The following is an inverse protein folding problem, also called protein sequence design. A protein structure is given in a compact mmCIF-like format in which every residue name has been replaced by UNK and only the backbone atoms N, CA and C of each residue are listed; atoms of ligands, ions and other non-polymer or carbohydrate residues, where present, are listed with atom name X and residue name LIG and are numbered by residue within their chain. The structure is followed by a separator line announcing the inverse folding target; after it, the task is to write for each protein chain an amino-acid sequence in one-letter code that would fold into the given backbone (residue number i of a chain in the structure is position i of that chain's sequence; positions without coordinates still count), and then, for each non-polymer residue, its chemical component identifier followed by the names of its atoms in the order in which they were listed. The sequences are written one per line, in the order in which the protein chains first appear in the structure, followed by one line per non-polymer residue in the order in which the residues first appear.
data_IF_608871423452
#
_entry.id   IF_608871423452
#
_cell.length_a   1.000
_cell.length_b   1.000
_cell.length_c   1.000
_cell.angle_alpha   90.00
_cell.angle_beta   90.00
_cell.angle_gamma   90.00
#
_symmetry.space_group_name_H-M   'P 1'
#
loop_
_entity.id
_entity.type
_entity.pdbx_description
1 polymer ?
#
# COMPACT_ATOMS: atom_id res chain seq x y z
N UNK A 1 -13.92 -42.05 58.66
CA UNK A 1 -13.75 -40.84 58.77
C UNK A 1 -14.02 -40.26 57.25
N UNK A 2 -15.10 -39.71 57.54
CA UNK A 2 -15.85 -38.50 57.52
C UNK A 2 -16.68 -37.64 56.50
N UNK A 3 -17.57 -37.55 56.11
CA UNK A 3 -18.12 -36.88 54.99
C UNK A 3 -17.89 -34.90 55.38
N UNK A 4 -17.43 -34.55 56.37
CA UNK A 4 -17.15 -33.41 56.60
C UNK A 4 -15.76 -32.58 55.86
N UNK A 5 -14.72 -33.43 55.86
CA UNK A 5 -13.67 -33.17 55.25
C UNK A 5 -13.98 -32.41 53.64
N UNK A 6 -14.56 -33.77 53.21
CA UNK A 6 -14.50 -33.49 51.43
C UNK A 6 -15.63 -32.07 51.27
N UNK A 7 -16.26 -32.00 52.12
CA UNK A 7 -17.02 -30.55 51.63
C UNK A 7 -16.30 -29.60 52.17
N UNK A 8 -15.93 -29.24 52.95
CA UNK A 8 -14.88 -28.03 53.46
C UNK A 8 -13.62 -27.66 52.09
N UNK A 9 -13.05 -28.85 51.50
CA UNK A 9 -12.06 -28.32 50.19
C UNK A 9 -12.71 -28.33 48.78
N UNK A 10 -13.84 -28.73 49.20
CA UNK A 10 -14.84 -28.11 47.81
C UNK A 10 -15.25 -26.48 48.23
N UNK A 11 -15.05 -26.50 49.06
CA UNK A 11 -15.64 -24.89 49.28
C UNK A 11 -14.52 -24.07 49.41
N UNK A 12 -13.52 -24.29 49.84
CA UNK A 12 -11.92 -23.74 49.75
C UNK A 12 -11.40 -23.74 47.68
N UNK A 13 -12.02 -24.30 47.44
CA UNK A 13 -11.72 -24.58 45.47
C UNK A 13 -12.49 -23.82 44.70
N UNK A 14 -13.63 -22.96 45.41
CA UNK A 14 -14.14 -22.15 44.82
C UNK A 14 -13.95 -20.52 44.99
N UNK A 15 -12.77 -19.83 45.53
CA UNK A 15 -12.19 -18.54 45.45
C UNK A 15 -11.13 -18.08 45.00
N UNK A 16 -10.55 -19.38 43.77
CA UNK A 16 -9.97 -18.50 43.00
C UNK A 16 -10.91 -17.51 42.14
N UNK A 17 -11.42 -16.43 42.64
CA UNK A 17 -11.73 -15.19 41.83
C UNK A 17 -10.23 -14.86 41.30
N UNK A 18 -10.47 -15.06 39.86
CA UNK A 18 -9.77 -14.79 38.65
C UNK A 18 -10.38 -13.06 38.88
N UNK A 19 -9.89 -11.91 39.55
CA UNK A 19 -10.43 -10.66 39.56
C UNK A 19 -10.78 -9.97 38.14
N UNK A 20 -12.19 -10.30 38.10
CA UNK A 20 -12.99 -9.41 37.01
C UNK A 20 -12.75 -7.95 37.44
N UNK A 21 -12.37 -7.35 36.37
CA UNK A 21 -12.23 -5.99 36.13
C UNK A 21 -13.62 -5.57 36.45
N UNK A 22 -14.35 -4.84 37.28
CA UNK A 22 -15.12 -3.85 37.79
C UNK A 22 -15.49 -2.66 37.25
N UNK A 23 -16.27 -2.35 36.24
CA UNK A 23 -17.06 -1.12 35.88
C UNK A 23 -17.16 -0.10 37.17
N UNK A 24 -17.14 1.03 37.67
CA UNK A 24 -17.91 2.23 38.22
C UNK A 24 -19.39 1.89 37.55
N UNK A 25 -20.53 2.45 38.41
CA UNK A 25 -22.00 2.38 37.80
C UNK A 25 -22.12 3.55 37.32
N UNK A 26 -23.10 3.25 35.92
CA UNK A 26 -23.26 4.25 34.92
C UNK A 26 -23.26 5.93 35.27
N UNK A 27 -23.85 5.95 36.75
CA UNK A 27 -24.41 7.46 37.23
C UNK A 27 -23.38 8.07 37.69
N UNK A 28 -22.61 6.96 38.60
CA UNK A 28 -20.47 7.56 38.67
C UNK A 28 -19.88 8.00 37.67
N UNK A 29 -19.95 7.34 36.58
CA UNK A 29 -19.08 8.05 35.45
C UNK A 29 -19.78 8.95 34.31
N UNK A 30 -21.08 9.01 34.51
CA UNK A 30 -21.50 10.08 33.22
C UNK A 30 -20.83 11.31 32.88
N UNK A 31 -20.34 11.26 31.82
CA UNK A 31 -21.07 11.09 30.68
C UNK A 31 -20.52 9.96 29.80
N UNK A 32 -19.32 9.17 30.90
CA UNK A 32 -18.29 8.04 30.28
C UNK A 32 -19.09 6.85 29.99
N UNK A 33 -18.98 5.82 29.42
CA UNK A 33 -18.72 4.31 29.72
C UNK A 33 -18.42 3.21 29.66
N UNK A 34 -18.71 2.56 30.15
CA UNK A 34 -16.94 1.32 30.82
C UNK A 34 -17.41 0.24 30.35
N UNK A 35 -16.50 -0.37 29.58
CA UNK A 35 -16.62 -2.24 30.03
C UNK A 35 -15.74 -2.91 30.02
N UNK A 36 -16.05 -4.30 30.48
CA UNK A 36 -14.75 -4.79 30.93
C UNK A 36 -14.33 -5.75 29.86
N UNK A 37 -12.97 -5.30 29.93
CA UNK A 37 -12.20 -6.32 29.06
C UNK A 37 -11.25 -7.35 29.75
N UNK A 38 -10.70 -8.47 29.20
CA UNK A 38 -9.44 -9.45 29.92
C UNK A 38 -8.24 -8.74 30.37
N UNK A 39 -7.81 -7.39 29.98
CA UNK A 39 -6.93 -6.72 30.20
C UNK A 39 -7.18 -5.34 31.05
N UNK A 40 -8.03 -4.81 31.13
CA UNK A 40 -8.65 -3.86 31.74
C UNK A 40 -9.86 -3.42 31.67
N UNK A 41 -10.21 -2.42 31.92
CA UNK A 41 -11.52 -1.48 31.76
C UNK A 41 -10.89 -0.32 29.89
N UNK A 42 -12.03 -0.69 29.40
CA UNK A 42 -12.16 0.47 28.40
C UNK A 42 -13.25 0.92 28.64
N UNK A 43 -12.81 2.89 28.89
CA UNK A 43 -13.57 3.88 28.96
C UNK A 43 -13.58 4.59 28.16
N UNK A 44 -14.57 4.89 27.85
CA UNK A 44 -15.25 5.83 26.72
C UNK A 44 -16.17 6.92 27.59
N UNK A 45 -15.45 8.44 27.07
CA UNK A 45 -16.14 9.70 27.33
C UNK A 45 -16.75 10.63 25.95
N UNK A 46 -17.51 10.89 25.38
CA UNK A 46 -18.24 11.60 24.74
C UNK A 46 -18.99 12.54 24.75
N UNK A 47 -18.81 13.65 24.10
CA UNK A 47 -19.47 14.85 23.95
C UNK A 47 -19.86 15.40 25.70
N UNK A 48 -18.62 15.27 26.41
CA UNK A 48 -17.84 15.72 27.67
C UNK A 48 -17.53 17.01 27.84
N UNK A 49 -17.91 17.65 28.52
CA UNK A 49 -17.26 18.81 29.31
C UNK A 49 -16.19 18.18 30.62
N UNK A 50 -14.96 19.05 30.50
CA UNK A 50 -13.82 19.11 30.95
C UNK A 50 -14.63 18.91 32.38
N UNK A 51 -15.39 19.53 33.21
CA UNK A 51 -15.44 19.08 34.82
C UNK A 51 -15.98 17.96 34.37
N UNK A 52 -17.21 16.90 34.16
CA UNK A 52 -17.59 15.92 33.77
C UNK A 52 -16.63 14.93 33.84
N UNK A 53 -15.93 15.08 32.60
CA UNK A 53 -14.43 14.20 32.71
C UNK A 53 -13.85 13.78 34.09
N UNK A 54 -13.50 15.07 34.47
CA UNK A 54 -12.70 15.29 35.99
C UNK A 54 -13.79 14.37 36.76
N UNK A 55 -14.56 14.71 37.14
CA UNK A 55 -15.05 14.13 38.00
C UNK A 55 -15.61 12.18 37.66
N UNK A 56 -16.52 12.21 36.25
CA UNK A 56 -15.96 10.93 35.74
C UNK A 56 -14.82 9.66 35.95
N UNK A 57 -14.00 10.54 35.88
CA UNK A 57 -12.55 9.97 35.94
C UNK A 57 -11.86 9.75 37.09
N UNK A 58 -12.26 10.73 38.28
CA UNK A 58 -11.79 10.75 39.24
C UNK A 58 -12.64 9.49 40.17
N UNK A 59 -14.21 8.95 39.68
CA UNK A 59 -14.55 8.09 39.79
C UNK A 59 -14.00 6.98 39.44
N UNK A 60 -13.31 6.55 38.52
CA UNK A 60 -12.72 5.25 37.53
C UNK A 60 -11.52 5.48 38.59
N UNK A 61 -10.88 6.18 38.87
CA UNK A 61 -9.62 6.12 39.82
C UNK A 61 -9.61 5.36 41.07
N UNK A 62 -10.74 5.82 41.68
CA UNK A 62 -11.34 4.74 42.90
C UNK A 62 -11.05 3.10 42.52
N UNK A 63 -11.42 2.86 41.80
CA UNK A 63 -11.33 1.35 41.09
C UNK A 63 -9.86 0.93 40.91
N UNK A 64 -9.05 1.49 40.99
CA UNK A 64 -8.09 1.04 40.98
C UNK A 64 -7.42 -0.02 40.22
N UNK A 65 -7.91 0.11 39.33
CA UNK A 65 -7.85 -0.97 38.11
C UNK A 65 -7.41 -0.65 36.71
N UNK A 66 -6.69 -1.27 36.19
CA UNK A 66 -5.86 -0.60 34.76
C UNK A 66 -6.99 -0.70 33.62
N UNK A 67 -6.73 0.11 33.61
CA UNK A 67 -7.30 0.89 32.19
C UNK A 67 -6.76 0.63 30.76
N UNK A 68 -7.43 -0.70 30.35
CA UNK A 68 -6.80 -0.65 28.57
C UNK A 68 -6.61 0.40 27.72
N UNK A 69 -7.96 1.02 27.69
CA UNK A 69 -8.32 1.68 26.66
C UNK A 69 -8.87 2.76 27.67
N UNK A 70 -8.51 4.18 27.47
CA UNK A 70 -9.38 5.41 28.12
C UNK A 70 -9.54 6.47 26.46
N UNK A 71 -10.67 6.39 26.24
CA UNK A 71 -10.94 7.05 24.72
C UNK A 71 -12.09 8.23 25.63
N UNK A 72 -11.28 9.09 24.82
CA UNK A 72 -11.57 10.79 24.58
C UNK A 72 -12.08 11.32 23.17
N UNK A 73 -13.61 11.05 22.84
CA UNK A 73 -13.80 11.15 21.89
C UNK A 73 -14.88 12.75 21.77
N UNK A 74 -14.95 13.53 20.34
CA UNK A 74 -15.64 14.15 20.35
C UNK A 74 -16.12 15.70 21.77
N UNK A 75 -15.15 15.44 22.32
CA UNK A 75 -15.00 16.93 23.49
C UNK A 75 -14.55 17.70 23.14
N UNK A 76 -15.23 18.77 23.39
CA UNK A 76 -14.84 20.40 22.84
C UNK A 76 -13.23 20.82 23.71
N UNK A 77 -12.34 20.08 24.22
CA UNK A 77 -11.00 20.55 25.49
C UNK A 77 -10.32 21.85 24.95
N UNK A 78 -10.55 21.80 23.89
CA UNK A 78 -8.92 22.85 23.65
C UNK A 78 -7.60 22.59 24.12
N UNK A 79 -7.55 22.66 25.43
CA UNK A 79 -6.37 21.96 25.61
C UNK A 79 -6.69 21.25 26.67
N UNK A 80 -6.12 19.79 26.62
CA UNK A 80 -5.92 18.68 27.92
C UNK A 80 -5.44 19.16 28.78
N UNK A 81 -6.32 19.11 29.78
CA UNK A 81 -5.90 19.68 30.91
C UNK A 81 -4.60 19.02 32.13
N UNK A 82 -4.26 19.60 32.80
CA UNK A 82 -3.42 18.92 33.91
C UNK A 82 -4.22 18.35 34.96
N UNK A 83 -3.66 17.58 35.41
CA UNK A 83 -4.09 16.26 36.27
C UNK A 83 -5.27 15.97 36.11
N UNK A 84 -5.91 15.54 34.72
CA UNK A 84 -7.11 14.84 34.51
C UNK A 84 -6.99 13.49 35.03
N UNK A 85 -5.82 13.14 34.38
CA UNK A 85 -5.98 11.62 34.62
C UNK A 85 -4.89 11.24 36.03
N UNK A 86 -5.00 11.53 37.21
CA UNK A 86 -4.56 11.34 38.34
C UNK A 86 -5.20 10.04 39.03
N UNK A 87 -4.21 9.09 39.40
CA UNK A 87 -4.86 7.67 39.91
C UNK A 87 -5.34 6.97 38.90
N UNK A 88 -5.07 7.47 38.01
CA UNK A 88 -5.43 6.45 36.80
C UNK A 88 -4.14 5.54 36.38
N UNK A 89 -4.22 3.95 35.66
CA UNK A 89 -3.74 3.45 35.48
C UNK A 89 -3.71 3.21 33.55
N UNK A 90 -3.47 3.94 32.89
CA UNK A 90 -3.53 4.01 31.44
C UNK A 90 -2.83 3.70 30.77
N UNK A 91 -2.92 2.42 29.83
CA UNK A 91 -2.03 1.78 28.85
C UNK A 91 -2.33 2.46 27.67
N UNK A 92 -3.75 2.68 27.10
CA UNK A 92 -3.85 3.18 25.32
C UNK A 92 -4.60 5.06 25.87
N UNK A 93 -4.57 5.48 25.31
CA UNK A 93 -4.79 6.74 25.76
C UNK A 93 -5.24 7.51 24.01
N UNK A 94 -6.98 7.08 23.89
CA UNK A 94 -6.80 7.98 22.06
C UNK A 94 -7.84 9.27 23.03
N UNK A 95 -7.10 10.25 22.34
CA UNK A 95 -8.52 11.71 22.17
C UNK A 95 -8.57 12.35 20.60
N UNK A 96 -9.41 11.82 20.09
CA UNK A 96 -10.08 11.73 18.34
C UNK A 96 -11.60 13.15 18.81
N UNK A 97 -10.81 14.15 17.89
CA UNK A 97 -12.16 15.12 17.28
C UNK A 97 -12.38 15.60 18.97
N UNK A 98 -11.47 16.17 19.64
CA UNK A 98 -11.35 16.81 20.79
C UNK A 98 -10.69 18.42 20.68
N UNK A 99 -10.63 19.10 19.30
CA UNK A 99 -10.51 19.97 19.29
C UNK A 99 -9.48 20.64 19.99
N UNK A 100 -8.90 19.81 20.04
CA UNK A 100 -6.90 20.05 21.15
C UNK A 100 -6.20 20.68 19.99
N UNK A 101 -5.35 21.83 20.87
CA UNK A 101 -4.43 22.70 20.24
C UNK A 101 -3.13 23.12 21.43
N UNK A 102 -3.33 22.25 22.76
CA UNK A 102 -2.12 22.25 23.37
C UNK A 102 -2.93 21.50 24.27
N UNK A 103 -1.59 20.73 25.17
CA UNK A 103 -1.77 19.99 25.78
C UNK A 103 -0.56 20.38 27.24
N UNK A 104 -1.48 20.55 28.52
CA UNK A 104 -0.98 20.95 29.90
C UNK A 104 0.22 20.19 30.03
N UNK A 105 1.66 20.94 30.05
CA UNK A 105 2.74 19.82 30.71
C UNK A 105 2.55 18.52 31.77
N UNK A 106 1.75 19.04 32.92
CA UNK A 106 1.82 18.03 33.58
C UNK A 106 0.63 17.07 33.01
N UNK A 107 -0.23 16.95 32.16
CA UNK A 107 -0.89 16.51 31.39
C UNK A 107 -0.77 14.81 31.52
N UNK A 108 -0.15 14.47 31.40
CA UNK A 108 0.08 12.49 31.59
C UNK A 108 1.39 12.04 32.80
N UNK A 109 1.39 13.10 33.45
CA UNK A 109 2.78 13.05 34.39
C UNK A 109 1.91 11.67 35.60
N UNK A 110 1.42 11.46 35.50
CA UNK A 110 0.58 9.95 36.71
C UNK A 110 0.22 9.07 35.79
N UNK A 111 0.92 9.07 34.40
CA UNK A 111 -0.18 7.81 33.78
C UNK A 111 1.66 7.40 33.01
N UNK A 112 2.94 8.62 33.04
CA UNK A 112 4.19 8.30 32.08
C UNK A 112 5.13 7.16 31.39
N UNK A 113 5.02 6.65 32.61
CA UNK A 113 5.69 5.49 32.69
C UNK A 113 4.87 4.42 32.55
N UNK A 114 3.88 4.30 32.22
CA UNK A 114 2.70 3.05 31.79
C UNK A 114 2.06 3.55 30.28
N UNK A 115 1.80 4.93 30.11
CA UNK A 115 1.31 4.84 28.60
C UNK A 115 2.18 4.36 27.45
N UNK A 116 1.52 2.95 26.68
CA UNK A 116 2.03 2.52 25.74
C UNK A 116 1.68 3.01 24.21
N UNK A 117 -0.23 3.66 24.16
CA UNK A 117 -0.74 4.22 22.90
C UNK A 117 -0.98 5.53 23.54
N UNK A 118 -0.41 6.85 22.34
CA UNK A 118 -1.07 8.05 22.62
C UNK A 118 -1.16 8.36 21.32
N UNK A 119 -3.17 8.45 21.45
CA UNK A 119 -3.67 8.62 19.76
C UNK A 119 -4.06 10.17 19.95
N UNK A 120 -3.75 11.09 19.40
CA UNK A 120 -3.88 12.50 19.19
C UNK A 120 -4.92 12.88 17.67
N UNK A 121 -4.61 11.83 17.21
CA UNK A 121 -4.87 11.85 15.78
C UNK A 121 -6.74 13.37 15.83
N UNK A 122 -6.98 14.09 14.40
CA UNK A 122 -8.11 14.89 14.35
C UNK A 122 -8.15 15.65 15.34
N UNK A 123 -7.49 16.67 15.41
CA UNK A 123 -7.28 17.69 16.58
C UNK A 123 -6.71 18.76 15.46
N UNK A 124 -6.14 19.67 16.63
CA UNK A 124 -6.09 20.92 15.87
C UNK A 124 -4.24 22.13 16.07
N UNK A 125 -3.60 20.46 16.62
CA UNK A 125 -2.28 20.75 17.20
C UNK A 125 -1.72 21.21 15.66
N UNK A 126 -0.55 23.05 16.17
CA UNK A 126 0.00 23.52 15.10
C UNK A 126 1.70 23.16 15.49
N UNK A 127 1.63 22.86 16.63
CA UNK A 127 3.00 22.37 17.07
C UNK A 127 2.95 20.97 17.37
N UNK A 128 3.89 20.59 17.98
CA UNK A 128 3.96 18.80 18.43
C UNK A 128 4.05 19.45 20.33
N UNK A 129 3.30 18.65 20.95
CA UNK A 129 3.29 19.12 22.18
C UNK A 129 4.21 18.26 22.98
N UNK A 130 5.75 18.86 22.40
CA UNK A 130 6.85 18.11 23.26
C UNK A 130 7.20 17.77 24.76
N UNK A 131 6.80 18.97 25.48
CA UNK A 131 6.98 19.25 26.49
C UNK A 131 6.55 18.24 27.87
N UNK A 132 4.87 18.38 27.32
CA UNK A 132 4.04 17.37 27.91
C UNK A 132 4.34 15.57 27.08
N UNK A 133 4.82 15.62 26.73
CA UNK A 133 5.29 14.22 26.66
C UNK A 133 7.10 13.58 26.48
N UNK A 134 7.66 14.53 26.77
CA UNK A 134 9.15 14.47 27.37
C UNK A 134 9.43 13.04 28.11
N UNK A 135 8.24 12.89 29.30
CA UNK A 135 8.44 11.80 30.06
C UNK A 135 7.71 10.40 30.09
N UNK A 136 7.50 10.23 28.90
CA UNK A 136 6.35 9.13 28.19
C UNK A 136 7.30 7.74 27.83
N UNK A 137 8.02 7.51 28.73
CA UNK A 137 8.84 6.75 28.07
C UNK A 137 8.86 5.47 27.69
N UNK A 138 7.78 5.11 28.14
CA UNK A 138 6.94 3.59 27.87
C UNK A 138 6.56 3.92 26.46
N UNK A 139 6.28 4.95 25.93
CA UNK A 139 5.39 5.12 25.27
C UNK A 139 5.90 4.48 23.49
N UNK A 140 5.17 3.23 23.12
CA UNK A 140 5.25 2.82 21.90
C UNK A 140 5.14 3.17 20.65
N UNK A 141 3.98 3.92 20.60
CA UNK A 141 3.01 4.22 19.53
C UNK A 141 2.38 5.44 19.38
N UNK A 142 2.92 6.61 18.90
CA UNK A 142 2.11 8.45 18.59
C UNK A 142 1.37 8.44 17.73
N UNK A 143 0.29 8.88 17.54
CA UNK A 143 -0.64 9.13 16.27
C UNK A 143 -0.45 10.68 16.51
N UNK A 144 -0.42 11.46 15.70
CA UNK A 144 -0.83 12.64 15.21
C UNK A 144 -1.35 13.00 14.18
N UNK A 145 -2.21 11.94 13.49
CA UNK A 145 -2.48 12.28 12.08
C UNK A 145 -3.53 13.56 12.25
N UNK A 146 -3.89 13.86 10.69
CA UNK A 146 -4.59 14.60 10.52
C UNK A 146 -4.63 16.17 11.48
N UNK A 147 -3.76 16.82 11.92
CA UNK A 147 -4.00 18.18 12.39
C UNK A 147 -3.41 19.48 11.68
N UNK A 148 -3.22 20.18 12.27
CA UNK A 148 -2.25 21.15 11.46
C UNK A 148 -0.94 21.49 11.61
N UNK A 149 0.19 20.69 11.97
CA UNK A 149 1.65 20.50 12.04
C UNK A 149 2.02 21.28 10.64
N UNK A 150 2.69 22.08 11.00
CA UNK A 150 3.76 22.65 9.62
C UNK A 150 5.46 22.71 9.61
N UNK A 151 5.67 22.52 10.93
CA UNK A 151 6.97 22.60 11.17
C UNK A 151 6.99 21.44 12.40
N UNK A 152 8.45 20.35 12.37
CA UNK A 152 8.94 19.75 13.42
C UNK A 152 9.81 20.63 13.55
N UNK A 153 10.04 20.72 14.97
CA UNK A 153 10.95 21.90 15.58
C UNK A 153 12.47 20.78 15.94
N UNK A 154 13.22 21.22 16.61
CA UNK A 154 14.21 20.39 17.51
C UNK A 154 14.05 19.59 18.54
N UNK A 155 14.14 18.52 18.51
CA UNK A 155 13.47 17.72 19.75
C UNK A 155 12.34 17.60 20.00
N UNK A 156 11.89 17.71 18.95
CA UNK A 156 9.94 17.72 19.09
C UNK A 156 9.70 16.78 19.67
N UNK A 157 10.31 15.30 19.19
CA UNK A 157 9.72 13.85 20.02
C UNK A 157 10.91 13.39 21.06
N UNK A 158 11.43 14.34 21.72
CA UNK A 158 12.58 14.52 22.87
C UNK A 158 12.29 13.67 24.17
N UNK A 159 12.83 12.67 24.31
CA UNK A 159 12.14 11.30 25.60
C UNK A 159 11.64 10.34 25.47
N UNK A 160 10.72 9.83 24.41
CA UNK A 160 10.25 8.76 23.72
C UNK A 160 10.68 7.83 23.76
N UNK A 161 11.38 7.09 24.41
CA UNK A 161 12.61 5.93 24.68
C UNK A 161 12.17 5.01 24.23
N UNK A 162 11.21 4.42 24.29
CA UNK A 162 10.22 3.31 23.69
C UNK A 162 9.30 3.09 22.47
N UNK A 163 9.54 4.49 22.03
CA UNK A 163 8.90 4.66 19.98
C UNK A 163 9.17 3.57 19.23
N UNK A 164 7.86 2.87 18.67
CA UNK A 164 8.36 1.96 17.54
C UNK A 164 7.55 2.61 16.02
N UNK A 165 6.89 3.11 16.91
CA UNK A 165 6.03 3.73 15.62
C UNK A 165 5.45 5.14 15.67
N UNK A 166 5.41 6.60 14.55
CA UNK A 166 5.39 7.54 14.99
C UNK A 166 4.44 7.70 13.18
N UNK A 167 3.17 8.46 13.77
CA UNK A 167 2.84 8.85 12.20
C UNK A 167 2.00 10.61 12.48
N UNK A 168 2.21 11.00 11.43
CA UNK A 168 2.41 12.37 11.18
C UNK A 168 1.33 12.85 10.02
N UNK A 169 0.41 11.54 9.52
CA UNK A 169 0.08 11.64 8.28
C UNK A 169 -0.97 12.75 8.08
N UNK A 170 -1.82 13.38 7.04
CA UNK A 170 -2.48 14.22 6.50
C UNK A 170 -2.30 15.33 7.72
N UNK A 171 -1.26 15.95 7.71
CA UNK A 171 -0.74 17.28 8.49
C UNK A 171 -0.09 18.41 7.22
N UNK A 172 0.12 19.62 8.11
CA UNK A 172 1.05 20.19 6.54
C UNK A 172 2.61 20.74 6.41
N UNK A 173 3.05 19.56 7.28
CA UNK A 173 4.53 19.98 7.46
C UNK A 173 5.51 20.05 5.83
N UNK A 174 6.11 21.12 6.36
CA UNK A 174 7.32 21.58 5.02
C UNK A 174 8.29 21.35 5.20
N UNK A 175 8.45 21.25 6.75
CA UNK A 175 9.94 21.48 7.10
C UNK A 175 10.00 20.76 8.74
N UNK A 176 11.20 20.18 7.84
CA UNK A 176 11.81 18.93 9.46
C UNK A 176 12.89 19.59 10.22
N UNK A 177 12.91 20.16 10.98
CA UNK A 177 14.57 20.74 11.68
C UNK A 177 15.37 18.99 11.55
N UNK A 178 16.57 19.43 11.65
CA UNK A 178 17.41 18.59 11.30
C UNK A 178 17.89 17.38 12.98
N UNK A 179 17.45 17.99 13.99
CA UNK A 179 17.01 17.80 15.70
C UNK A 179 15.71 17.52 16.07
N UNK A 180 15.19 17.27 14.85
CA UNK A 180 13.76 17.23 15.04
C UNK A 180 13.21 15.46 16.13
N UNK A 181 14.05 14.88 15.40
CA UNK A 181 14.29 13.03 15.78
C UNK A 181 15.21 13.05 17.35
N UNK A 182 16.19 14.33 17.73
CA UNK A 182 17.11 14.17 18.87
C UNK A 182 16.64 13.67 20.04
N UNK A 183 17.13 12.49 21.11
CA UNK A 183 16.65 11.94 22.02
C UNK A 183 14.91 10.92 21.57
N UNK A 184 14.75 11.13 20.57
CA UNK A 184 13.41 9.55 20.39
C UNK A 184 14.84 8.61 20.99
N UNK A 185 13.77 7.59 20.96
CA UNK A 185 14.93 6.28 21.54
C UNK A 185 15.80 5.45 20.25
N UNK A 186 16.49 4.56 20.06
CA UNK A 186 17.01 4.04 18.96
C UNK A 186 16.30 2.90 18.48
N UNK A 187 14.92 2.89 18.76
CA UNK A 187 14.21 1.66 18.30
C UNK A 187 12.83 2.15 17.07
N UNK A 188 12.91 3.54 17.21
CA UNK A 188 11.59 3.82 16.06
C UNK A 188 12.04 3.28 14.46
N UNK A 189 10.53 2.36 14.31
CA UNK A 189 11.15 1.54 13.19
C UNK A 189 10.29 1.70 12.04
N UNK A 190 9.33 2.42 12.38
CA UNK A 190 7.82 3.19 11.70
C UNK A 190 8.08 4.46 11.71
N UNK A 191 8.00 5.15 10.39
CA UNK A 191 7.56 6.64 10.53
C UNK A 191 6.61 6.87 9.46
N UNK A 192 5.53 7.51 9.48
CA UNK A 192 4.61 8.24 8.20
C UNK A 192 4.80 9.21 8.26
N UNK A 193 4.70 10.06 7.03
CA UNK A 193 4.94 11.45 6.81
C UNK A 193 4.09 11.49 4.91
N UNK A 194 3.02 10.75 5.17
CA UNK A 194 2.34 10.70 3.88
C UNK A 194 1.26 11.83 4.10
N UNK A 195 0.72 12.42 2.91
CA UNK A 195 -0.01 13.55 2.78
C UNK A 195 0.48 14.56 3.93
N UNK A 196 1.34 15.28 3.13
CA UNK A 196 2.16 16.66 3.82
C UNK A 196 2.35 16.88 2.84
N UNK A 197 3.26 18.36 3.13
CA UNK A 197 3.99 19.54 1.93
C UNK A 197 5.94 19.21 1.74
N UNK A 198 6.09 18.40 1.83
CA UNK A 198 7.12 18.20 1.53
C UNK A 198 7.68 17.99 0.39
N UNK A 199 8.91 18.63 0.07
CA UNK A 199 9.48 19.31 -1.71
C UNK A 199 10.65 17.86 -1.64
N UNK A 200 11.49 17.38 -0.72
CA UNK A 200 12.45 16.78 -0.63
C UNK A 200 12.26 15.54 0.50
N UNK A 201 13.15 14.64 0.33
CA UNK A 201 13.11 13.13 1.21
C UNK A 201 14.59 13.64 2.27
N UNK A 202 13.30 14.09 4.01
CA UNK A 202 14.02 14.57 4.73
C UNK A 202 14.89 13.89 5.17
N UNK A 203 16.24 13.59 5.00
CA UNK A 203 17.46 12.59 5.24
C UNK A 203 17.81 13.13 6.24
N UNK A 204 18.65 14.21 6.37
CA UNK A 204 19.39 14.86 7.23
C UNK A 204 18.36 14.75 8.83
N UNK A 205 16.99 14.99 8.84
CA UNK A 205 16.44 14.61 9.89
C UNK A 205 16.42 13.01 10.73
N UNK A 206 16.21 12.35 9.43
CA UNK A 206 15.90 10.82 9.77
C UNK A 206 17.25 10.51 9.98
N UNK A 207 18.51 10.75 9.98
CA UNK A 207 20.19 10.13 9.49
C UNK A 207 20.37 9.14 11.23
N UNK A 208 19.68 9.37 12.26
CA UNK A 208 19.92 8.69 13.27
C UNK A 208 19.46 7.43 13.81
N UNK A 209 18.20 7.47 12.60
CA UNK A 209 17.10 6.41 13.13
C UNK A 209 17.58 4.88 12.44
N UNK A 210 18.84 4.40 12.79
CA UNK A 210 19.04 3.53 12.60
C UNK A 210 18.48 1.96 12.66
N UNK A 211 17.38 2.34 12.68
CA UNK A 211 16.29 0.70 13.05
C UNK A 211 15.37 0.93 11.73
N UNK A 212 15.17 2.23 11.75
CA UNK A 212 14.44 2.47 10.43
C UNK A 212 13.39 1.51 9.48
N UNK A 213 12.76 0.92 9.73
CA UNK A 213 12.05 -0.21 8.71
C UNK A 213 11.32 0.42 7.48
N UNK A 214 10.35 0.78 7.89
CA UNK A 214 9.14 1.83 7.37
C UNK A 214 9.62 2.93 7.14
N UNK A 215 9.91 3.62 5.82
CA UNK A 215 9.32 5.21 5.59
C UNK A 215 8.16 5.50 4.96
N UNK A 216 6.92 5.81 5.07
CA UNK A 216 5.90 6.49 4.10
C UNK A 216 5.68 8.38 3.79
N UNK A 217 6.24 8.27 2.64
CA UNK A 217 6.29 9.57 2.33
C UNK A 217 5.19 10.16 0.70
N UNK A 218 4.15 8.99 0.77
CA UNK A 218 3.64 9.11 -0.15
C UNK A 218 2.50 10.33 -0.08
N UNK A 219 2.09 11.05 -1.13
CA UNK A 219 1.28 12.29 -0.88
C UNK A 219 2.30 13.49 -0.36
N UNK A 220 3.01 13.99 -1.12
CA UNK A 220 3.67 14.95 -0.60
C UNK A 220 3.91 15.82 -2.03
N UNK A 221 5.38 16.28 -1.99
CA UNK A 221 5.55 17.13 -3.57
C UNK A 221 7.26 16.65 -3.64
N UNK A 222 7.42 16.00 -3.64
CA UNK A 222 8.80 15.52 -3.62
C UNK A 222 9.36 15.51 -5.12
N UNK A 223 10.10 16.60 -5.39
CA UNK A 223 10.07 16.34 -7.08
C UNK A 223 11.87 16.04 -7.45
N UNK A 224 12.44 15.71 -6.60
CA UNK A 224 13.58 14.72 -7.55
C UNK A 224 14.36 14.03 -6.21
N UNK A 225 14.81 12.84 -6.39
CA UNK A 225 15.57 11.80 -5.56
C UNK A 225 17.15 11.76 -5.62
N UNK A 226 17.75 12.49 -4.70
CA UNK A 226 19.08 12.57 -5.03
C UNK A 226 19.76 11.44 -4.10
N UNK A 227 20.82 10.81 -5.39
CA UNK A 227 21.48 9.66 -4.38
C UNK A 227 22.04 9.51 -3.00
N UNK A 228 22.59 10.94 -2.54
CA UNK A 228 23.09 11.09 -1.26
C UNK A 228 21.99 11.17 -0.38
N UNK A 229 20.92 11.70 -0.32
CA UNK A 229 19.80 11.64 0.31
C UNK A 229 19.78 10.37 1.30
N UNK A 230 19.86 8.83 0.64
CA UNK A 230 19.65 7.67 1.15
C UNK A 230 20.92 7.58 1.57
N UNK A 231 21.58 8.13 1.30
CA UNK A 231 23.41 7.76 1.83
C UNK A 231 23.11 8.43 3.49
N UNK A 232 23.01 9.52 3.51
CA UNK A 232 23.20 10.54 4.62
C UNK A 232 21.71 10.16 5.56
N UNK A 233 20.58 9.36 5.26
CA UNK A 233 19.88 9.01 6.01
C UNK A 233 20.21 8.05 7.27
N UNK A 234 21.42 6.81 6.21
CA UNK A 234 21.80 5.52 6.69
C UNK A 234 21.18 4.60 6.91
N UNK A 235 19.96 4.15 5.44
CA UNK A 235 19.37 3.83 5.24
C UNK A 235 19.48 1.63 4.69
N UNK A 236 20.76 1.53 6.08
CA UNK A 236 20.59 0.10 6.23
C UNK A 236 19.84 -0.85 6.42
N UNK A 237 18.65 -0.11 7.29
CA UNK A 237 17.73 -1.27 8.13
C UNK A 237 16.17 -1.00 7.01
N UNK A 238 16.52 -0.61 5.99
CA UNK A 238 14.95 0.34 5.57
C UNK A 238 14.38 -0.96 4.38
N UNK A 239 13.43 -1.21 4.80
CA UNK A 239 12.84 -2.47 3.79
C UNK A 239 11.78 -2.13 3.28
N UNK A 240 10.86 -0.91 3.60
CA UNK A 240 9.80 -0.70 2.99
C UNK A 240 9.80 1.03 2.36
N UNK A 241 9.90 1.38 1.74
CA UNK A 241 9.80 2.83 1.10
C UNK A 241 8.73 3.55 0.27
N UNK A 242 8.25 3.93 0.74
CA UNK A 242 6.56 4.75 0.02
C UNK A 242 6.73 5.63 -0.28
N UNK A 243 6.86 6.31 -1.70
CA UNK A 243 6.86 7.98 -2.33
C UNK A 243 5.90 7.87 -3.33
N UNK A 244 4.68 6.78 -3.48
CA UNK A 244 3.56 7.44 -4.09
C UNK A 244 3.20 8.30 -3.87
N UNK A 245 2.39 9.05 -5.45
CA UNK A 245 1.88 10.14 -5.64
C UNK A 245 2.55 11.67 -4.80
N UNK A 246 3.82 11.41 -5.52
CA UNK A 246 4.39 12.63 -5.53
C UNK A 246 5.02 13.39 -6.85
N UNK A 247 5.84 14.32 -7.37
CA UNK A 247 6.15 14.42 -8.09
C UNK A 247 7.61 14.46 -9.24
N UNK A 248 8.06 12.92 -8.81
CA UNK A 248 9.49 13.07 -9.25
C UNK A 248 8.99 12.64 -10.38
N UNK A 249 10.27 12.88 -11.67
CA UNK A 249 9.94 12.97 -12.71
C UNK A 249 10.92 12.00 -13.35
N UNK A 250 12.11 11.93 -12.52
CA UNK A 250 13.66 11.42 -13.03
C UNK A 250 13.98 10.41 -11.77
N UNK A 251 14.56 8.89 -12.55
CA UNK A 251 15.37 8.25 -11.46
C UNK A 251 16.53 8.16 -11.92
N UNK A 252 17.45 9.16 -11.34
CA UNK A 252 18.69 8.95 -11.27
C UNK A 252 19.80 7.73 -11.35
N UNK A 253 20.82 8.21 -11.93
CA UNK A 253 21.60 6.63 -11.48
C UNK A 253 22.34 6.36 -9.77
N UNK A 254 22.33 5.05 -9.30
CA UNK A 254 22.11 4.58 -8.05
C UNK A 254 21.43 5.83 -6.84
N UNK A 255 19.96 5.30 -7.76
CA UNK A 255 19.00 6.62 -6.49
C UNK A 255 19.03 5.79 -5.34
N UNK A 256 18.89 4.56 -5.21
CA UNK A 256 18.62 3.66 -3.99
C UNK A 256 20.09 3.35 -3.36
N UNK A 257 21.32 3.34 -4.12
CA UNK A 257 22.43 2.80 -3.39
C UNK A 257 22.73 2.09 -2.15
N UNK A 258 21.86 2.81 -0.91
CA UNK A 258 22.91 2.73 0.33
C UNK A 258 21.55 1.67 1.04
N UNK A 259 20.58 1.50 -0.10
CA UNK A 259 19.24 0.94 0.76
C UNK A 259 19.18 -0.63 0.95
N UNK A 260 20.40 -1.22 0.73
CA UNK A 260 20.64 -2.76 0.43
C UNK A 260 19.73 -3.75 0.90
N UNK A 261 18.86 -3.28 2.03
CA UNK A 261 17.75 -4.34 1.90
C UNK A 261 16.35 -4.12 1.71
N UNK A 262 16.08 -2.94 1.05
CA UNK A 262 14.84 -2.68 0.43
C UNK A 262 14.42 -3.65 -0.63
N UNK A 263 13.47 -4.38 0.52
CA UNK A 263 12.15 -4.93 -0.57
C UNK A 263 10.86 -5.03 -1.17
N UNK A 264 10.23 -3.53 -0.56
CA UNK A 264 9.17 -3.14 -1.13
C UNK A 264 9.85 -1.08 -1.60
N UNK A 265 9.18 -1.14 -2.97
CA UNK A 265 9.52 0.00 -3.22
C UNK A 265 8.20 0.90 -4.17
N UNK A 266 7.36 1.71 -3.96
CA UNK A 266 6.35 2.14 -4.12
C UNK A 266 6.95 3.99 -4.94
N UNK A 267 6.67 3.88 -6.32
CA UNK A 267 6.83 5.42 -7.22
C UNK A 267 5.75 5.10 -7.88
N UNK A 268 4.25 4.87 -7.43
CA UNK A 268 3.00 4.92 -8.11
C UNK A 268 2.85 6.60 -8.26
N UNK A 269 1.83 6.92 -8.86
CA UNK A 269 1.28 8.28 -9.01
C UNK A 269 2.21 9.16 -9.07
N UNK A 270 3.72 8.95 -9.55
CA UNK A 270 4.58 10.18 -9.90
C UNK A 270 4.66 10.87 -11.64
N UNK A 271 5.39 11.55 -11.96
CA UNK A 271 5.47 12.05 -13.12
C UNK A 271 6.94 10.95 -14.05
N UNK A 272 7.20 10.20 -13.34
CA UNK A 272 8.65 9.92 -14.16
C UNK A 272 8.12 9.07 -15.61
N UNK A 273 9.22 9.62 -16.29
CA UNK A 273 9.00 9.51 -17.47
C UNK A 273 10.45 8.66 -18.28
N UNK A 274 11.58 9.10 -17.17
CA UNK A 274 13.11 8.42 -17.55
C UNK A 274 13.37 7.44 -15.96
N UNK A 275 13.97 6.84 -15.86
CA UNK A 275 14.99 5.90 -15.24
C UNK A 275 16.16 5.54 -16.35
N UNK A 276 16.95 6.00 -15.29
CA UNK A 276 18.61 5.39 -15.49
C UNK A 276 19.08 4.25 -15.37
N UNK A 277 19.71 3.88 -16.39
CA UNK A 277 19.83 2.27 -15.96
C UNK A 277 20.49 1.66 -14.93
N UNK A 278 21.27 2.62 -14.05
CA UNK A 278 21.96 2.08 -13.14
C UNK A 278 20.86 2.82 -11.85
N UNK A 279 19.88 3.23 -11.95
CA UNK A 279 18.92 3.42 -11.05
C UNK A 279 18.66 2.80 -9.52
N UNK A 280 18.27 1.47 -9.76
CA UNK A 280 18.46 0.71 -8.86
C UNK A 280 19.68 -0.20 -8.31
N UNK A 281 20.68 0.20 -8.89
CA UNK A 281 21.84 -0.26 -8.64
C UNK A 281 22.14 -0.15 -6.94
N UNK A 282 22.66 -1.40 -6.27
CA UNK A 282 22.53 -1.60 -4.35
C UNK A 282 21.08 -2.13 -4.33
N UNK A 283 20.02 -2.26 -4.81
CA UNK A 283 19.16 -3.24 -4.23
C UNK A 283 18.71 -4.39 -5.21
N UNK A 284 19.40 -4.84 -6.17
CA UNK A 284 19.47 -6.21 -6.81
C UNK A 284 18.84 -7.09 -6.32
N UNK A 285 19.73 -7.14 -5.01
CA UNK A 285 19.59 -8.74 -4.52
C UNK A 285 18.25 -8.43 -3.46
N UNK A 286 17.66 -7.60 -3.16
CA UNK A 286 16.75 -7.63 -2.11
C UNK A 286 15.45 -6.87 -2.68
N UNK A 287 15.11 -6.38 -3.57
CA UNK A 287 13.99 -5.48 -4.04
C UNK A 287 12.79 -6.57 -5.15
N UNK A 288 11.60 -7.08 -4.57
CA UNK A 288 10.60 -8.46 -4.69
C UNK A 288 9.18 -7.23 -5.10
N UNK A 289 8.96 -6.07 -4.96
CA UNK A 289 7.98 -5.41 -5.12
C UNK A 289 8.09 -3.70 -5.54
N UNK A 290 8.18 -3.92 -6.78
CA UNK A 290 8.20 -2.42 -7.37
C UNK A 290 6.90 -2.07 -8.53
N UNK A 291 6.48 -0.72 -7.54
CA UNK A 291 5.46 -0.09 -8.39
C UNK A 291 5.66 1.13 -8.87
N UNK A 292 5.43 1.10 -10.27
CA UNK A 292 5.75 2.47 -11.16
C UNK A 292 4.37 2.75 -11.75
N UNK A 293 3.75 2.29 -11.46
CA UNK A 293 2.25 2.82 -12.05
C UNK A 293 1.47 4.21 -12.17
N UNK A 294 0.94 4.64 -12.91
CA UNK A 294 0.26 5.81 -13.05
C UNK A 294 1.73 6.73 -13.21
N UNK A 295 2.66 6.60 -14.26
CA UNK A 295 3.36 7.40 -14.44
C UNK A 295 3.32 7.91 -15.52
N UNK A 296 4.76 8.56 -16.35
CA UNK A 296 5.06 9.07 -17.97
C UNK A 296 5.68 8.15 -18.57
N UNK A 297 5.87 6.63 -18.22
CA UNK A 297 6.58 5.77 -19.08
C UNK A 297 6.67 5.32 -20.59
N UNK A 298 6.95 5.83 -21.52
CA UNK A 298 6.52 5.47 -22.92
C UNK A 298 7.21 3.84 -23.00
N UNK A 299 8.24 3.17 -22.36
CA UNK A 299 8.60 2.13 -22.89
C UNK A 299 8.84 1.05 -21.18
N UNK A 300 8.65 -0.09 -21.15
CA UNK A 300 9.28 -0.88 -20.29
C UNK A 300 10.54 -0.59 -19.76
N UNK A 301 11.26 -0.18 -18.46
CA UNK A 301 12.55 0.42 -18.90
C UNK A 301 13.93 -0.84 -18.10
N UNK A 302 14.03 -1.81 -19.57
CA UNK A 302 14.14 -3.33 -19.28
C UNK A 302 15.38 -3.11 -18.58
N UNK A 303 16.36 -2.37 -19.26
CA UNK A 303 17.45 -1.94 -19.11
C UNK A 303 18.20 -1.83 -17.59
N UNK A 304 17.06 -0.66 -17.03
CA UNK A 304 17.58 -0.54 -15.67
C UNK A 304 16.89 -2.15 -14.79
N UNK A 305 15.84 -2.48 -15.00
CA UNK A 305 15.21 -3.76 -14.16
C UNK A 305 16.28 -4.51 -14.09
N UNK A 306 17.04 -5.13 -15.19
CA UNK A 306 18.54 -6.37 -15.61
C UNK A 306 18.77 -7.56 -14.31
N UNK A 307 18.80 -6.22 -13.43
CA UNK A 307 19.47 -6.76 -12.49
C UNK A 307 18.46 -7.27 -11.14
N UNK A 308 17.60 -7.36 -11.26
CA UNK A 308 16.58 -6.94 -10.27
C UNK A 308 16.82 -8.94 -9.96
N UNK A 309 17.12 -10.14 -9.70
CA UNK A 309 17.18 -10.97 -9.63
C UNK A 309 15.99 -11.48 -8.66
N UNK A 310 15.89 -10.66 -7.83
CA UNK A 310 14.75 -11.18 -6.50
C UNK A 310 13.22 -10.52 -6.80
N UNK A 311 12.50 -9.91 -8.49
CA UNK A 311 11.84 -8.92 -8.29
C UNK A 311 10.75 -10.05 -8.84
N UNK A 312 9.52 -9.92 -7.32
CA UNK A 312 7.97 -10.75 -7.80
C UNK A 312 7.16 -10.01 -8.72
N UNK A 313 6.63 -8.78 -8.17
CA UNK A 313 6.33 -7.93 -8.56
C UNK A 313 6.43 -6.67 -9.26
N UNK A 314 5.93 -6.24 -10.64
CA UNK A 314 6.09 -5.23 -11.49
C UNK A 314 5.08 -4.45 -11.36
N UNK A 315 4.66 -3.57 -11.01
CA UNK A 315 3.58 -2.91 -11.59
C UNK A 315 3.65 -1.52 -12.72
N UNK A 316 3.16 -2.01 -14.13
CA UNK A 316 3.33 -0.49 -14.88
C UNK A 316 2.27 -0.18 -15.27
N UNK A 317 1.13 -0.22 -14.57
CA UNK A 317 -0.33 0.00 -14.97
C UNK A 317 -0.55 1.68 -15.30
N UNK A 318 -1.12 1.95 -16.26
CA UNK A 318 -1.60 3.18 -16.42
C UNK A 318 -0.46 4.48 -17.09
N UNK A 319 0.42 3.66 -17.77
CA UNK A 319 1.69 4.58 -18.23
C UNK A 319 1.47 4.69 -19.81
N UNK A 320 2.40 5.23 -20.57
CA UNK A 320 2.25 5.50 -21.94
C UNK A 320 2.74 4.25 -23.10
N UNK A 321 2.62 3.49 -22.16
CA UNK A 321 3.63 2.00 -22.69
C UNK A 321 3.02 1.44 -24.31
N UNK A 322 3.64 1.78 -25.45
CA UNK A 322 2.89 1.09 -26.77
C UNK A 322 3.04 -0.05 -26.72
N UNK A 323 4.16 -0.71 -26.96
CA UNK A 323 4.91 -2.23 -27.20
C UNK A 323 5.59 -3.14 -26.21
N UNK A 324 5.41 -4.50 -26.15
CA UNK A 324 6.14 -5.41 -25.29
C UNK A 324 6.79 -6.01 -26.20
N UNK A 325 8.33 -5.64 -25.96
CA UNK A 325 9.11 -6.28 -26.50
C UNK A 325 10.24 -7.99 -26.29
N UNK A 326 11.13 -8.38 -27.56
CA UNK A 326 10.77 -9.78 -26.67
C UNK A 326 11.99 -9.79 -25.69
N UNK A 327 12.97 -8.58 -25.02
CA UNK A 327 13.76 -8.58 -24.11
C UNK A 327 13.34 -7.79 -23.14
N UNK A 328 12.57 -7.44 -22.80
CA UNK A 328 11.41 -6.50 -21.63
C UNK A 328 11.61 -7.38 -20.62
N UNK A 329 11.70 -8.49 -20.69
CA UNK A 329 11.36 -8.98 -19.13
C UNK A 329 12.22 -10.39 -19.17
N UNK A 330 13.27 -10.78 -20.12
CA UNK A 330 14.64 -11.81 -19.83
C UNK A 330 15.38 -12.03 -19.12
N UNK A 331 15.80 -10.53 -18.75
CA UNK A 331 17.28 -10.36 -18.15
C UNK A 331 16.66 -10.88 -16.04
N UNK A 332 15.39 -10.40 -16.09
CA UNK A 332 14.81 -10.97 -14.42
C UNK A 332 13.84 -11.02 -14.54
N UNK A 333 13.26 -12.11 -15.67
CA UNK A 333 11.73 -12.54 -15.66
C UNK A 333 11.74 -14.11 -14.77
N UNK A 334 12.73 -14.77 -14.50
CA UNK A 334 12.33 -16.11 -13.94
C UNK A 334 11.30 -16.17 -12.48
N UNK A 335 11.62 -14.86 -11.60
CA UNK A 335 10.96 -14.33 -10.17
C UNK A 335 9.95 -13.88 -10.26
N UNK A 336 9.45 -13.19 -11.63
CA UNK A 336 8.07 -12.35 -11.52
C UNK A 336 7.34 -13.64 -11.65
N UNK A 337 6.07 -12.78 -10.64
CA UNK A 337 4.94 -13.76 -10.59
C UNK A 337 3.46 -12.42 -10.78
N UNK A 338 3.69 -11.41 -10.89
CA UNK A 338 2.67 -10.07 -11.05
C UNK A 338 2.81 -9.21 -11.78
N UNK A 339 2.62 -9.36 -12.78
CA UNK A 339 2.99 -8.17 -14.20
C UNK A 339 1.19 -7.28 -14.21
N UNK A 340 1.79 -6.38 -14.14
CA UNK A 340 0.12 -5.29 -13.66
C UNK A 340 1.03 -4.35 -15.47
N UNK A 341 0.16 -4.72 -16.23
CA UNK A 341 0.33 -3.32 -17.30
C UNK A 341 -1.00 -2.93 -18.54
N UNK A 342 -2.22 -3.13 -17.52
CA UNK A 342 -3.80 -2.45 -17.52
C UNK A 342 -3.30 -0.92 -18.13
N UNK A 343 -4.48 -0.44 -18.66
CA UNK A 343 -4.50 0.96 -18.41
C UNK A 343 -2.72 1.78 -19.76
N UNK A 344 -2.42 0.87 -20.70
CA UNK A 344 -1.47 1.61 -21.65
C UNK A 344 -2.06 1.58 -22.50
N UNK A 345 -1.35 1.91 -23.73
CA UNK A 345 -1.41 2.12 -25.06
C UNK A 345 -0.68 0.72 -25.85
N UNK A 346 -0.29 -0.14 -25.36
CA UNK A 346 0.08 -1.21 -26.48
C UNK A 346 -1.12 -2.10 -27.60
N UNK A 347 -0.33 -1.99 -28.48
CA UNK A 347 -0.95 -2.64 -29.74
C UNK A 347 -0.20 -3.64 -30.31
N UNK A 348 1.20 -4.18 -29.30
CA UNK A 348 1.48 -5.28 -29.33
C UNK A 348 2.35 -5.80 -29.12
N UNK A 349 2.33 -7.44 -28.74
CA UNK A 349 3.10 -8.00 -28.02
C UNK A 349 4.26 -8.66 -28.68
N UNK A 350 5.35 -9.05 -28.37
CA UNK A 350 6.67 -9.56 -29.22
C UNK A 350 5.63 -10.98 -28.73
N UNK A 351 6.27 -12.15 -29.68
CA UNK A 351 6.13 -13.36 -29.58
C UNK A 351 6.72 -14.12 -28.84
N UNK A 352 8.21 -13.42 -28.02
CA UNK A 352 9.05 -14.55 -27.86
C UNK A 352 9.31 -13.23 -25.94
N UNK A 353 8.31 -12.60 -26.13
CA UNK A 353 8.39 -11.84 -25.16
C UNK A 353 8.23 -12.57 -23.30
N UNK A 354 7.57 -13.39 -23.63
CA UNK A 354 6.78 -13.91 -22.32
C UNK A 354 7.81 -15.00 -21.95
N UNK A 355 8.73 -15.44 -22.61
CA UNK A 355 9.49 -17.05 -22.52
C UNK A 355 10.42 -16.90 -21.68
N UNK A 356 10.61 -15.94 -20.69
CA UNK A 356 11.58 -16.29 -19.40
C UNK A 356 10.73 -15.78 -18.10
N UNK A 357 9.61 -15.89 -18.01
CA UNK A 357 8.11 -15.76 -17.40
C UNK A 357 7.90 -17.11 -16.81
N UNK A 358 8.97 -17.91 -16.20
CA UNK A 358 8.63 -19.36 -15.74
C UNK A 358 7.82 -19.08 -14.23
N UNK A 359 7.92 -18.08 -13.64
CA UNK A 359 6.77 -18.27 -12.41
C UNK A 359 5.68 -17.26 -12.55
N UNK A 360 5.28 -16.84 -13.45
CA UNK A 360 3.96 -15.99 -13.42
C UNK A 360 3.09 -16.49 -13.35
N UNK A 361 2.45 -15.88 -12.09
CA UNK A 361 0.62 -15.71 -12.09
C UNK A 361 -0.27 -15.20 -12.21
N UNK A 362 -0.05 -13.97 -12.18
CA UNK A 362 -0.66 -12.80 -13.03
C UNK A 362 -0.41 -12.14 -14.12
N UNK A 363 -1.29 -12.12 -14.88
CA UNK A 363 -1.13 -10.96 -16.44
C UNK A 363 -2.12 -10.29 -16.56
N UNK A 364 -1.96 -8.65 -15.91
CA UNK A 364 -3.35 -7.66 -16.36
C UNK A 364 -2.87 -7.23 -17.48
N UNK A 365 -3.30 -7.25 -18.75
CA UNK A 365 -2.85 -6.14 -20.02
C UNK A 365 -4.49 -5.74 -20.49
N UNK A 366 -5.67 -5.37 -19.67
CA UNK A 366 -6.96 -4.60 -19.80
C UNK A 366 -6.55 -3.84 -20.15
N UNK A 367 -7.65 -2.56 -20.85
CA UNK A 367 -7.41 -1.63 -20.98
C UNK A 367 -6.44 -1.11 -21.85
N UNK A 368 -6.03 -1.71 -23.03
CA UNK A 368 -5.07 -1.69 -23.69
C UNK A 368 -5.34 -1.32 -25.29
N UNK A 369 -4.76 -1.89 -26.61
CA UNK A 369 -5.43 -1.21 -27.88
C UNK A 369 -4.32 -2.36 -28.77
N UNK A 370 -5.14 -3.83 -27.89
CA UNK A 370 -4.92 -5.16 -28.43
C UNK A 370 -5.53 -5.74 -29.37
N UNK A 371 -5.42 -5.99 -29.95
CA UNK A 371 -6.37 -6.41 -31.34
C UNK A 371 -6.27 -7.86 -31.46
N UNK A 372 -5.10 -8.33 -31.09
CA UNK A 372 -4.80 -9.83 -31.45
C UNK A 372 -3.78 -10.62 -30.25
N UNK A 373 -4.73 -12.23 -30.06
CA UNK A 373 -3.38 -12.76 -29.22
C UNK A 373 -3.03 -14.11 -29.83
N UNK A 374 -1.66 -13.98 -29.89
CA UNK A 374 -1.39 -15.15 -30.79
C UNK A 374 -1.18 -16.25 -29.69
N UNK A 375 -1.63 -17.70 -30.44
CA UNK A 375 -0.86 -18.93 -29.18
C UNK A 375 0.19 -18.65 -28.38
N UNK A 376 0.98 -18.90 -29.41
CA UNK A 376 2.46 -18.86 -29.34
C UNK A 376 3.26 -18.13 -28.66
N UNK A 377 2.66 -16.62 -28.10
CA UNK A 377 3.27 -15.57 -27.42
C UNK A 377 2.75 -16.22 -25.67
N UNK A 378 1.66 -16.62 -25.68
CA UNK A 378 1.12 -16.72 -24.19
C UNK A 378 1.36 -18.37 -23.69
N UNK A 379 1.67 -18.98 -24.83
CA UNK A 379 1.91 -20.85 -24.44
C UNK A 379 2.87 -20.78 -23.79
N UNK A 380 4.32 -19.81 -23.10
CA UNK A 380 5.23 -20.23 -22.34
C UNK A 380 4.56 -19.92 -20.68
N UNK A 381 3.76 -19.63 -20.53
CA UNK A 381 3.31 -18.95 -19.28
C UNK A 381 1.79 -19.14 -18.57
N UNK A 382 0.87 -20.46 -20.12
CA UNK A 382 -0.22 -20.98 -19.72
C UNK A 382 -0.13 -21.55 -18.23
N UNK A 383 0.85 -22.33 -17.90
CA UNK A 383 0.51 -23.35 -17.16
C UNK A 383 0.76 -22.87 -15.81
N UNK A 384 1.57 -21.65 -15.32
CA UNK A 384 1.61 -21.00 -14.47
C UNK A 384 0.66 -20.25 -13.85
N UNK A 385 -0.31 -19.44 -14.67
CA UNK A 385 -1.04 -18.46 -15.13
C UNK A 385 -2.10 -19.17 -14.03
N UNK A 386 -2.76 -17.84 -13.25
CA UNK A 386 -3.72 -18.14 -12.42
C UNK A 386 -4.83 -16.99 -12.66
N UNK A 387 -4.61 -15.79 -13.20
CA UNK A 387 -5.04 -14.38 -13.60
C UNK A 387 -4.53 -14.40 -15.05
N UNK A 388 -5.71 -14.32 -16.02
CA UNK A 388 -5.07 -13.66 -17.06
C UNK A 388 -6.36 -12.14 -17.46
N UNK A 389 -6.11 -11.35 -17.50
CA UNK A 389 -7.26 -10.34 -17.49
C UNK A 389 -6.56 -9.34 -19.16
N UNK A 390 -7.59 -9.64 -19.89
CA UNK A 390 -7.37 -8.62 -21.38
C UNK A 390 -8.81 -8.01 -21.61
N UNK A 391 -9.93 -7.47 -20.90
CA UNK A 391 -10.95 -6.63 -21.46
C UNK A 391 -10.84 -5.56 -22.15
N UNK A 392 -11.74 -5.23 -22.58
CA UNK A 392 -10.96 -3.58 -22.44
C UNK A 392 -10.40 -3.54 -23.94
N UNK A 393 -10.15 -3.96 -24.52
CA UNK A 393 -8.58 -4.40 -26.18
C UNK A 393 -10.11 -4.62 -27.50
N UNK A 394 -9.28 -4.01 -28.50
CA UNK A 394 -10.00 -4.07 -29.30
C UNK A 394 -9.82 -5.32 -30.40
N UNK A 395 -10.31 -6.52 -29.43
CA UNK A 395 -10.26 -7.28 -29.54
C UNK A 395 -10.78 -8.21 -31.26
N UNK A 396 -10.02 -9.06 -32.32
CA UNK A 396 -10.50 -9.36 -33.35
C UNK A 396 -10.60 -10.97 -33.37
N UNK A 397 -11.97 -11.47 -32.94
CA UNK A 397 -12.25 -12.64 -32.87
C UNK A 397 -12.42 -13.35 -34.35
N UNK A 398 -11.28 -14.09 -34.36
CA UNK A 398 -10.86 -15.23 -35.62
C UNK A 398 -10.70 -16.79 -34.77
N UNK A 399 -10.00 -17.59 -35.69
CA UNK A 399 -9.80 -18.85 -35.47
C UNK A 399 -8.41 -18.81 -35.00
N UNK A 400 -7.79 -17.63 -34.82
CA UNK A 400 -6.46 -17.58 -33.94
C UNK A 400 -6.95 -17.49 -32.80
N UNK A 401 -8.14 -16.74 -31.92
CA UNK A 401 -8.59 -16.48 -30.96
C UNK A 401 -9.04 -17.70 -29.84
N UNK A 402 -9.70 -19.06 -30.87
CA UNK A 402 -10.14 -20.03 -30.24
C UNK A 402 -8.94 -20.84 -29.17
N UNK A 403 -8.28 -20.87 -28.98
CA UNK A 403 -7.38 -21.27 -27.67
C UNK A 403 -7.62 -20.80 -26.62
N UNK A 404 -7.98 -19.32 -26.48
CA UNK A 404 -8.39 -18.44 -25.27
C UNK A 404 -9.80 -18.53 -24.83
N UNK A 405 -10.90 -18.78 -25.60
CA UNK A 405 -12.38 -19.32 -25.47
C UNK A 405 -11.80 -20.76 -24.74
N UNK A 406 -10.75 -21.90 -25.47
CA UNK A 406 -10.82 -22.82 -24.93
C UNK A 406 -10.15 -23.15 -23.45
N UNK A 407 -8.88 -22.70 -23.17
CA UNK A 407 -8.31 -21.83 -22.23
C UNK A 407 -9.33 -21.46 -20.91
N UNK A 408 -10.14 -20.86 -21.03
CA UNK A 408 -11.21 -20.15 -19.92
C UNK A 408 -11.72 -21.10 -19.70
N UNK A 409 -12.71 -21.62 -20.89
CA UNK A 409 -13.61 -22.76 -20.59
C UNK A 409 -13.04 -23.88 -19.50
N UNK A 410 -11.54 -24.27 -20.00
CA UNK A 410 -10.94 -25.35 -18.77
C UNK A 410 -10.55 -25.07 -17.59
N UNK A 411 -9.95 -23.95 -17.64
CA UNK A 411 -9.26 -23.46 -16.14
C UNK A 411 -10.53 -23.10 -14.74
N UNK A 412 -11.68 -22.92 -14.87
CA UNK A 412 -12.69 -23.02 -13.98
C UNK A 412 -12.66 -21.93 -13.85
N UNK A 413 -13.77 -21.36 -12.49
CA UNK A 413 -14.43 -19.93 -12.20
C UNK A 413 -13.03 -18.82 -11.92
N UNK A 414 -12.70 -19.21 -10.95
CA UNK A 414 -10.96 -18.29 -10.18
C UNK A 414 -10.59 -17.51 -11.29
N UNK A 415 -10.51 -17.96 -12.98
CA UNK A 415 -9.38 -17.35 -13.81
C UNK A 415 -11.03 -17.02 -15.18
N UNK A 416 -12.44 -16.93 -14.10
CA UNK A 416 -13.48 -16.99 -15.50
C UNK A 416 -14.01 -15.66 -15.26
N UNK A 417 -13.83 -14.75 -14.00
CA UNK A 417 -14.48 -13.80 -13.65
C UNK A 417 -14.08 -12.61 -14.85
N UNK A 418 -13.10 -12.51 -16.01
CA UNK A 418 -13.17 -11.96 -16.50
C UNK A 418 -13.03 -12.35 -17.91
N UNK A 419 -12.96 -13.57 -17.82
CA UNK A 419 -13.87 -13.84 -19.57
C UNK A 419 -14.93 -13.65 -20.42
N UNK A 420 -16.27 -13.47 -18.87
CA UNK A 420 -17.37 -12.86 -19.47
C UNK A 420 -17.48 -11.56 -20.05
N UNK A 421 -16.53 -10.64 -19.49
CA UNK A 421 -15.97 -9.57 -19.58
C UNK A 421 -15.32 -9.11 -20.80
N UNK A 422 -14.61 -10.06 -21.32
CA UNK A 422 -14.04 -10.10 -22.75
C UNK A 422 -14.57 -9.91 -24.10
N UNK A 423 -14.68 -9.03 -24.78
CA UNK A 423 -15.27 -8.54 -25.53
C UNK A 423 -15.14 -8.85 -27.12
N UNK A 424 -15.63 -9.24 -28.04
CA UNK A 424 -14.96 -9.05 -29.40
C UNK A 424 -15.34 -7.71 -29.78
N UNK A 425 -14.12 -6.49 -30.42
CA UNK A 425 -14.84 -5.40 -31.62
C UNK A 425 -15.15 -6.13 -33.21
N UNK A 426 -14.13 -6.85 -32.93
CA UNK A 426 -14.66 -6.95 -34.58
C UNK A 426 -14.33 -8.90 -35.01
N UNK A 427 -15.04 -9.31 -35.91
CA UNK A 427 -15.69 -8.77 -37.03
C UNK A 427 -16.80 -7.98 -36.27
N UNK A 428 -18.21 -6.95 -37.38
CA UNK A 428 -19.42 -7.03 -37.01
C UNK A 428 -19.90 -7.90 -36.75
N UNK A 429 -20.17 -9.37 -37.00
CA UNK A 429 -21.08 -10.32 -36.51
C UNK A 429 -20.63 -10.65 -35.11
N UNK A 430 -19.53 -10.42 -34.71
CA UNK A 430 -19.37 -10.80 -32.93
C UNK A 430 -19.56 -9.37 -32.30
N UNK A 431 -19.30 -8.17 -32.97
CA UNK A 431 -19.25 -6.89 -31.55
C UNK A 431 -20.11 -6.96 -30.84
N UNK A 432 -19.27 -6.60 -29.39
CA UNK A 432 -19.57 -7.03 -28.43
C UNK A 432 -20.44 -7.92 -27.52
N UNK A 433 -20.11 -9.16 -28.19
CA UNK A 433 -20.31 -10.33 -27.89
C UNK A 433 -19.14 -11.04 -26.89
N UNK A 434 -19.65 -11.48 -26.05
CA UNK A 434 -18.07 -12.06 -24.81
C UNK A 434 -17.95 -13.21 -25.59
N UNK A 435 -16.44 -13.41 -25.79
CA UNK A 435 -15.39 -14.03 -26.39
C UNK A 435 -15.88 -15.68 -25.71
N UNK A 436 -16.29 -15.82 -24.42
CA UNK A 436 -17.34 -17.44 -24.39
C UNK A 436 -18.19 -17.38 -24.46
N UNK A 437 -18.87 -16.94 -25.39
CA UNK A 437 -20.21 -16.88 -25.76
C UNK A 437 -20.12 -17.65 -27.53
N UNK A 438 -18.94 -17.70 -27.82
CA UNK A 438 -18.99 -17.80 -29.27
C UNK A 438 -18.43 -18.95 -29.85
N UNK A 439 -19.41 -19.99 -30.78
CA UNK A 439 -18.73 -21.40 -30.69
C UNK A 439 -17.54 -21.65 -31.12
N UNK A 440 -16.59 -22.49 -31.12
CA UNK A 440 -15.65 -22.93 -32.37
C UNK A 440 -16.04 -22.73 -33.38
N UNK A 441 -17.18 -23.50 -34.26
CA UNK A 441 -17.01 -23.41 -35.13
C UNK A 441 -17.54 -21.82 -35.84
N UNK A 442 -17.65 -21.05 -35.29
CA UNK A 442 -17.90 -19.52 -35.96
C UNK A 442 -16.81 -18.37 -35.79
N UNK A 443 -15.72 -19.16 -35.03
CA UNK A 443 -14.41 -18.60 -35.83
C UNK A 443 -13.60 -19.19 -36.53
N UNK A 444 -13.87 -18.39 -37.83
CA UNK A 444 -13.36 -18.89 -38.95
C UNK A 444 -12.60 -18.41 -39.33
N UNK A 445 -10.92 -18.99 -39.29
CA UNK A 445 -10.12 -18.09 -40.50
C UNK A 445 -10.14 -17.47 -41.61
N UNK A 446 -10.47 -16.30 -42.32
CA UNK A 446 -10.48 -15.82 -43.67
C UNK A 446 -9.38 -16.16 -44.13
N UNK A 447 -9.43 -17.41 -44.87
CA UNK A 447 -7.57 -17.55 -45.39
C UNK A 447 -7.82 -16.15 -46.44
N UNK A 448 -6.42 -15.68 -46.55
CA UNK A 448 -6.78 -14.78 -48.04
C UNK A 448 -6.90 -15.31 -48.94
N UNK A 449 -8.11 -15.23 -49.33
CA UNK A 449 -7.82 -15.74 -50.38
C UNK A 449 -7.37 -14.91 -51.79
N UNK A 450 -6.70 -15.86 -52.64
CA UNK A 450 -5.77 -15.53 -53.17
C UNK A 450 -6.21 -14.48 -54.24
N UNK A 451 -5.62 -13.96 -54.50
CA UNK A 451 -5.38 -12.87 -56.02
C UNK A 451 -4.96 -13.77 -57.35
N UNK A 452 -5.13 -15.30 -56.93
CA UNK A 452 -5.50 -16.01 -58.32
C UNK A 452 -6.47 -16.28 -59.01
N UNK A 453 -7.16 -15.75 -58.49
CA UNK A 453 -9.02 -15.81 -58.82
C UNK A 453 -9.33 -15.17 -59.48
N UNK A 454 -8.33 -13.75 -60.33
CA UNK A 454 -8.45 -12.88 -60.82
C UNK A 454 -7.99 -12.59 -62.39
N UNK A 455 -6.28 -13.42 -61.82
CA UNK A 455 -5.66 -13.85 -63.20
C UNK A 455 -6.33 -15.08 -64.55
N UNK A 456 -7.23 -16.17 -63.06
CA UNK A 456 -8.10 -16.68 -64.36
C UNK A 456 -9.09 -16.39 -64.93
N UNK A 457 -10.00 -15.03 -64.67
CA UNK A 457 -10.66 -14.64 -65.67
C UNK A 457 -10.32 -14.01 -66.51
N UNK A 458 -9.12 -13.03 -66.41
CA UNK A 458 -8.75 -12.92 -67.67
C UNK A 458 -8.05 -13.18 -68.69
N UNK A 459 -7.74 -14.59 -68.77
CA UNK A 459 -7.05 -15.53 -69.33
C UNK A 459 -8.21 -16.25 -70.62
N UNK A 460 -9.25 -16.45 -69.84
CA UNK A 460 -10.98 -16.97 -70.41
C UNK A 460 -11.11 -16.30 -71.26
N UNK A 461 -11.07 -14.72 -71.06
CA UNK A 461 -11.96 -13.60 -72.28
C UNK A 461 -11.09 -13.44 -73.19
N UNK A 462 -9.54 -13.52 -72.91
CA UNK A 462 -8.34 -13.12 -74.48
C UNK A 462 -8.36 -14.24 -75.32
N UNK A 463 -9.02 -15.65 -75.74
CA UNK A 463 -9.08 -16.76 -76.26
C UNK A 463 -10.20 -16.90 -77.18
N UNK A 464 -11.40 -16.12 -76.30
CA UNK A 464 -12.47 -16.49 -77.20
C UNK A 464 -12.70 -15.07 -78.33
N UNK A 465 -11.85 -14.12 -78.57
CA UNK A 465 -11.76 -12.66 -79.20
C UNK A 465 -11.25 -13.32 -80.78
N UNK A 466 -10.29 -14.45 -81.07
CA UNK A 466 -9.78 -14.73 -81.79
C UNK A 466 -10.53 -16.07 -82.68
N UNK A 467 -11.95 -15.63 -82.81
CA UNK A 467 -12.27 -16.75 -83.39
C UNK A 467 -13.79 -16.22 -84.36
N UNK A 468 -13.61 -15.03 -84.21
CA UNK A 468 -14.83 -14.33 -84.69
C UNK A 468 -14.63 -13.02 -86.11
N UNK A 469 -13.11 -13.34 -86.13
CA UNK A 469 -12.38 -12.33 -87.73
C UNK A 469 -11.45 -13.10 -88.12
N UNK A 470 -11.98 -14.39 -89.18
CA UNK A 470 -11.56 -14.91 -90.60
C UNK A 470 -12.38 -16.15 -90.99
#
# INVERSE_FOLDING_TARGET
MTLPVLIAILLTLNLCQCGRFGCPTRVQIKPCLCNEKSRGLDISCENAKVDQLREALASVAQTKQAIWYLKLRNNHLGTLPAHLMVGLDVRHLIALHCNLSSVDELAFSSIADKLETLDLAQNSFERVPSHAMENLTALVSLNLNYNRLEILHAEAFKGLQSLLRLSLYGNRIKFIDNLAFVGVGRNLTRINLGANQLTAVPSRPLRNLSQLQRLQLHENHIEALLPEEFAIMGGESLDVLDLANNRVQTLPPRAFMSLQVLNSLDLERNLISTIHIHAFQGIEDSLEWLKLGVNRLEEIPSQSLRNLSRLRQLDLRGNNISKVREDDFTPYGKNLKFIYLQNNWLTTVDPIAFVSLDSLEWLHLQSNQLNTFPYETYTPILNTLQVFDIHDNPIHCDCKIAWLRDWVQNKGASVVKLAQETKCETPEDFQNLPLAEISNDQLICVAKASIHYAAIFVQVFSTTAWFLLS
#
